data_IF_062659852829
#
_entry.id   IF_062659852829
#
_cell.length_a   1.000
_cell.length_b   1.000
_cell.length_c   1.000
_cell.angle_alpha   90.00
_cell.angle_beta   90.00
_cell.angle_gamma   90.00
#
_symmetry.space_group_name_H-M   'P 1'
#
loop_
_entity.id
_entity.type
_entity.pdbx_description
1 polymer ?
#
# COMPACT_ATOMS: atom_id res chain seq x y z
N UNK A 1 5.70 -25.77 -25.43
CA UNK A 1 6.97 -24.97 -24.60
C UNK A 1 7.67 -26.44 -22.85
N UNK A 2 8.60 -26.05 -22.77
CA UNK A 2 9.34 -26.15 -21.68
C UNK A 2 8.62 -26.62 -20.82
N UNK A 3 8.39 -27.25 -19.90
CA UNK A 3 8.08 -27.15 -17.77
C UNK A 3 8.64 -26.13 -17.36
N UNK A 4 8.51 -24.97 -16.99
CA UNK A 4 9.63 -23.77 -16.33
C UNK A 4 9.14 -23.75 -14.87
N UNK A 5 7.67 -24.31 -14.56
CA UNK A 5 6.86 -23.63 -13.25
C UNK A 5 8.17 -23.64 -12.13
N UNK A 6 8.59 -25.01 -11.93
CA UNK A 6 9.48 -25.46 -10.50
C UNK A 6 10.46 -23.68 -10.50
N UNK A 7 11.21 -23.41 -11.66
CA UNK A 7 11.78 -21.94 -11.50
C UNK A 7 10.59 -20.78 -11.18
N UNK A 8 9.67 -20.77 -11.18
CA UNK A 8 8.68 -19.67 -10.47
C UNK A 8 8.42 -19.96 -9.28
N UNK A 9 7.71 -21.80 -9.18
CA UNK A 9 7.20 -21.31 -7.85
C UNK A 9 7.04 -22.82 -7.39
N UNK A 10 8.00 -23.36 -6.17
CA UNK A 10 7.93 -24.86 -5.65
C UNK A 10 6.68 -24.43 -4.48
N UNK A 11 6.16 -25.43 -4.07
CA UNK A 11 5.89 -25.78 -2.56
C UNK A 11 7.33 -26.63 -1.81
N UNK A 12 8.61 -26.83 -2.30
CA UNK A 12 9.60 -27.47 -1.53
C UNK A 12 10.32 -26.12 -0.83
N UNK A 13 10.31 -26.02 0.23
CA UNK A 13 10.74 -25.34 1.48
C UNK A 13 12.02 -25.06 0.91
N UNK A 14 12.57 -25.70 0.34
CA UNK A 14 14.46 -25.14 0.16
C UNK A 14 14.66 -25.31 -1.16
N UNK A 15 13.91 -25.13 -2.18
CA UNK A 15 14.25 -25.33 -3.59
C UNK A 15 14.02 -23.37 -4.04
N UNK A 16 15.11 -23.14 -4.67
CA UNK A 16 15.13 -21.64 -4.97
C UNK A 16 13.89 -21.63 -6.03
N UNK A 17 13.30 -20.55 -5.90
CA UNK A 17 12.85 -20.15 -7.45
C UNK A 17 12.31 -18.73 -7.12
N UNK A 18 11.86 -18.04 -8.27
CA UNK A 18 11.67 -16.96 -8.59
C UNK A 18 10.50 -16.20 -7.84
N UNK A 19 9.47 -16.86 -7.10
CA UNK A 19 8.16 -16.80 -5.87
C UNK A 19 9.11 -16.43 -4.78
N UNK A 20 9.65 -17.35 -4.52
CA UNK A 20 11.04 -17.10 -3.36
C UNK A 20 11.53 -15.75 -3.12
N UNK A 21 12.56 -15.62 -3.98
CA UNK A 21 13.19 -14.80 -4.33
C UNK A 21 12.75 -13.34 -4.58
N UNK A 22 11.66 -13.19 -4.33
CA UNK A 22 10.77 -11.98 -4.17
C UNK A 22 10.37 -11.56 -2.90
N UNK A 23 10.26 -12.53 -1.83
CA UNK A 23 10.22 -12.27 -0.89
C UNK A 23 11.44 -11.16 0.11
N UNK A 24 10.76 -10.62 1.26
CA UNK A 24 11.60 -10.40 1.97
C UNK A 24 12.32 -11.13 2.87
N UNK A 25 13.49 -11.22 3.13
CA UNK A 25 13.99 -12.13 4.08
C UNK A 25 13.08 -11.91 5.83
N UNK A 26 13.08 -12.84 6.43
CA UNK A 26 12.12 -13.41 7.46
C UNK A 26 12.93 -11.87 8.42
N UNK A 27 14.30 -11.57 9.16
CA UNK A 27 14.54 -10.39 9.63
C UNK A 27 14.28 -9.12 8.86
N UNK A 28 14.36 -9.02 7.69
CA UNK A 28 13.66 -8.04 7.21
C UNK A 28 12.60 -7.43 7.57
N UNK A 29 11.81 -8.27 6.77
CA UNK A 29 10.42 -8.12 6.98
C UNK A 29 10.20 -7.84 8.64
N UNK A 30 10.55 -8.41 9.63
CA UNK A 30 10.45 -8.04 10.96
C UNK A 30 10.98 -7.15 11.23
N UNK A 31 11.64 -6.54 10.88
CA UNK A 31 12.46 -5.27 11.55
C UNK A 31 11.57 -4.44 10.83
N UNK A 32 11.04 -4.22 9.74
CA UNK A 32 9.59 -3.21 9.16
C UNK A 32 8.61 -3.16 10.02
N UNK A 33 7.83 -4.78 10.77
CA UNK A 33 7.20 -4.59 10.83
C UNK A 33 7.06 -4.14 12.43
N UNK A 34 8.32 -4.28 13.35
CA UNK A 34 8.68 -3.29 14.21
C UNK A 34 9.02 -2.21 14.23
N UNK A 35 9.43 -1.90 13.08
CA UNK A 35 9.35 0.24 13.28
C UNK A 35 8.34 0.27 12.53
N UNK A 36 7.14 -0.30 11.84
CA UNK A 36 5.80 0.22 11.62
C UNK A 36 5.09 0.47 13.06
N UNK A 37 5.17 -0.62 14.17
CA UNK A 37 4.98 -0.48 15.74
C UNK A 37 5.52 0.65 16.14
N UNK A 38 6.55 0.85 15.95
CA UNK A 38 7.13 1.91 16.38
C UNK A 38 6.64 3.49 16.31
N UNK A 39 6.57 3.61 14.71
CA UNK A 39 6.16 4.75 14.18
C UNK A 39 4.21 4.80 14.71
N UNK A 40 3.57 3.62 15.04
CA UNK A 40 2.64 3.76 14.94
C UNK A 40 2.11 4.15 16.70
N UNK A 41 3.11 3.62 17.37
CA UNK A 41 3.03 3.97 19.39
C UNK A 41 3.68 5.48 19.32
N UNK A 42 4.80 5.83 18.46
CA UNK A 42 5.40 7.15 18.34
C UNK A 42 3.52 8.36 17.92
N UNK A 43 3.40 8.15 17.26
CA UNK A 43 2.01 8.62 16.57
C UNK A 43 0.39 8.87 17.77
N UNK A 44 0.93 7.27 18.35
CA UNK A 44 -0.66 7.12 19.10
C UNK A 44 -0.21 8.54 20.64
N UNK A 45 0.46 8.44 21.04
CA UNK A 45 1.15 9.33 22.26
C UNK A 45 1.60 11.11 21.42
N UNK A 46 2.16 11.12 20.78
CA UNK A 46 2.39 11.93 20.18
C UNK A 46 1.84 13.24 19.59
N UNK A 47 0.65 12.34 18.60
CA UNK A 47 -0.22 13.57 18.49
C UNK A 47 -1.13 14.05 19.34
N UNK A 48 -1.95 13.71 20.04
CA UNK A 48 -2.76 14.10 21.29
C UNK A 48 -1.70 15.28 22.09
N UNK A 49 -0.65 15.03 22.39
CA UNK A 49 0.21 15.12 23.45
C UNK A 49 1.00 16.83 22.66
N UNK A 50 1.07 16.73 21.45
CA UNK A 50 2.17 17.71 20.69
C UNK A 50 0.35 18.89 20.09
N UNK A 51 -0.51 18.31 19.50
CA UNK A 51 -1.81 19.09 19.32
C UNK A 51 -2.06 20.01 20.40
N UNK A 52 -2.07 19.31 22.14
CA UNK A 52 -2.10 20.09 23.60
C UNK A 52 -1.11 21.39 23.60
N UNK A 53 -0.14 20.65 23.48
CA UNK A 53 1.42 21.54 23.60
C UNK A 53 1.50 22.95 22.37
N UNK A 54 0.84 22.92 21.27
CA UNK A 54 0.74 24.31 20.32
C UNK A 54 -0.24 24.92 20.74
N UNK A 55 -0.98 24.93 22.03
CA UNK A 55 -2.34 25.47 22.41
C UNK A 55 -3.40 25.33 20.86
N UNK A 56 -3.62 24.25 20.01
CA UNK A 56 -4.72 24.08 19.30
C UNK A 56 -6.20 23.95 20.07
N UNK A 57 -7.14 24.94 19.55
CA UNK A 57 -8.19 24.35 20.35
C UNK A 57 -8.88 22.97 20.27
N UNK A 58 -9.78 22.12 21.45
CA UNK A 58 -10.15 21.36 21.55
C UNK A 58 -9.07 19.98 21.65
N UNK A 59 -9.39 19.01 21.72
CA UNK A 59 -8.66 17.92 22.13
C UNK A 59 -8.56 16.78 20.55
N UNK A 60 -7.32 16.14 20.59
CA UNK A 60 -7.43 15.37 19.62
C UNK A 60 -7.15 13.93 20.04
N UNK A 61 -8.53 12.80 20.03
CA UNK A 61 -8.02 11.04 20.53
C UNK A 61 -6.74 10.41 20.07
N UNK A 62 -6.33 9.58 20.71
CA UNK A 62 -5.07 9.12 20.10
C UNK A 62 -5.59 8.86 18.27
N UNK A 63 -4.76 8.51 17.57
CA UNK A 63 -5.44 7.97 15.98
C UNK A 63 -5.23 6.65 15.74
N UNK A 64 -6.18 5.77 15.28
CA UNK A 64 -5.98 4.76 14.88
C UNK A 64 -5.05 4.23 13.16
N UNK A 65 -5.07 3.03 13.39
CA UNK A 65 -4.15 2.69 12.00
C UNK A 65 -4.69 1.29 11.23
N UNK A 66 -4.55 1.45 9.92
CA UNK A 66 -4.72 0.29 9.43
C UNK A 66 -3.91 0.53 7.75
N UNK A 67 -3.28 -0.84 7.82
CA UNK A 67 -2.01 -1.60 6.82
C UNK A 67 -2.88 -1.45 6.02
N UNK A 68 -2.16 -0.63 4.69
CA UNK A 68 -3.09 -0.71 3.23
C UNK A 68 -1.75 -1.19 1.91
N UNK A 69 -2.01 -0.84 1.10
CA UNK A 69 -1.16 -0.94 0.01
C UNK A 69 -0.68 -2.94 0.07
N UNK A 70 0.96 -2.66 -0.94
CA UNK A 70 1.02 -4.19 -1.29
C UNK A 70 1.07 -4.98 0.05
N UNK A 71 1.78 -4.51 1.23
CA UNK A 71 2.11 -5.57 2.58
C UNK A 71 0.58 -6.27 2.56
N UNK A 72 -0.59 -5.43 2.59
CA UNK A 72 -2.39 -5.62 2.87
C UNK A 72 -2.14 -6.62 2.10
N UNK A 73 -2.37 -6.20 0.30
CA UNK A 73 -2.73 -7.21 -0.77
C UNK A 73 -1.99 -8.87 -1.14
N UNK A 74 -0.56 -8.74 0.61
CA UNK A 74 0.32 -9.60 0.05
C UNK A 74 1.10 -10.13 -0.97
N UNK A 75 1.25 -8.47 -1.58
CA UNK A 75 1.83 -8.16 -3.02
C UNK A 75 3.02 -7.83 -3.34
N UNK A 76 3.42 -7.03 -1.87
CA UNK A 76 4.84 -6.90 -1.75
C UNK A 76 6.05 -7.86 -2.30
N UNK A 77 6.76 -6.99 -3.00
CA UNK A 77 8.27 -7.93 -3.44
C UNK A 77 9.21 -7.12 -2.66
N UNK A 78 10.34 -8.14 -2.34
CA UNK A 78 11.75 -7.11 -1.98
C UNK A 78 12.43 -6.39 -3.28
N UNK A 79 12.73 -5.14 -2.99
CA UNK A 79 13.58 -3.88 -3.95
C UNK A 79 14.23 -4.86 -4.70
N UNK A 80 14.07 -4.27 -6.06
CA UNK A 80 14.81 -5.46 -6.97
C UNK A 80 16.25 -4.93 -7.73
N UNK A 81 16.49 -3.33 -7.35
CA UNK A 81 17.79 -2.59 -7.42
C UNK A 81 17.82 -1.37 -6.82
N UNK A 82 18.86 -0.82 -6.18
CA UNK A 82 18.81 0.40 -6.00
C UNK A 82 19.06 1.35 -7.14
N UNK A 83 18.01 2.61 -6.24
CA UNK A 83 17.54 2.96 -5.11
C UNK A 83 16.02 2.76 -4.48
N UNK A 84 15.86 1.48 -5.07
CA UNK A 84 14.13 1.02 -4.69
C UNK A 84 14.58 0.53 -3.17
N UNK A 85 13.25 0.85 -2.83
CA UNK A 85 12.45 0.41 -1.36
C UNK A 85 11.21 -0.52 -1.36
N UNK A 86 11.25 -1.37 -0.65
CA UNK A 86 9.97 -2.15 0.15
C UNK A 86 9.05 -0.60 0.78
N UNK A 87 7.96 -0.60 -0.08
CA UNK A 87 7.02 0.49 0.26
C UNK A 87 5.79 -0.27 1.33
N UNK A 88 5.96 -0.03 2.87
CA UNK A 88 4.72 -0.46 3.58
C UNK A 88 3.65 1.05 3.79
N UNK A 89 2.68 0.99 3.20
CA UNK A 89 1.22 2.07 3.41
C UNK A 89 0.90 1.81 4.78
N UNK A 90 0.72 2.58 5.64
CA UNK A 90 0.08 2.24 7.17
C UNK A 90 -0.65 3.59 7.40
N UNK A 91 -2.03 4.22 7.04
CA UNK A 91 -2.68 4.83 7.48
C UNK A 91 -3.59 5.13 8.84
N UNK A 92 -2.62 6.34 8.86
CA UNK A 92 -3.13 7.13 10.13
C UNK A 92 -4.36 7.65 10.16
N UNK A 93 -5.52 7.67 11.34
CA UNK A 93 -6.91 8.16 11.11
C UNK A 93 -7.43 8.87 12.42
N UNK A 94 -7.77 9.99 11.88
CA UNK A 94 -8.47 10.67 13.05
C UNK A 94 -10.09 10.90 12.92
N UNK A 95 -10.78 11.49 14.01
CA UNK A 95 -12.28 11.49 13.71
C UNK A 95 -12.59 12.68 12.88
N UNK A 96 -13.57 12.78 12.04
CA UNK A 96 -14.34 13.81 11.60
C UNK A 96 -14.22 15.08 12.10
N UNK A 97 -14.56 15.22 13.59
CA UNK A 97 -14.55 16.20 14.79
C UNK A 97 -13.22 17.36 14.52
N UNK A 98 -12.52 16.37 14.32
CA UNK A 98 -10.80 17.13 14.74
C UNK A 98 -11.20 18.30 13.55
N UNK A 99 -11.23 18.39 12.15
CA UNK A 99 -11.85 19.10 10.73
C UNK A 99 -12.49 20.41 11.72
N UNK A 100 -13.00 20.30 12.64
CA UNK A 100 -13.95 21.34 12.94
C UNK A 100 -13.49 22.00 13.84
N UNK A 101 -12.17 21.67 14.46
CA UNK A 101 -11.56 22.24 15.37
C UNK A 101 -10.61 23.47 15.08
N UNK A 102 -10.82 23.31 13.68
CA UNK A 102 -9.79 24.75 12.71
C UNK A 102 -10.71 25.46 12.13
N UNK A 103 -10.18 26.74 11.59
CA UNK A 103 -10.77 27.42 10.83
C UNK A 103 -11.35 27.21 9.27
N UNK A 104 -10.78 26.16 9.22
CA UNK A 104 -11.43 25.66 7.34
C UNK A 104 -10.36 24.11 7.56
N UNK A 105 -10.54 23.44 6.49
CA UNK A 105 -10.42 21.78 6.09
C UNK A 105 -8.78 21.81 5.98
N UNK A 106 -8.40 23.38 4.98
CA UNK A 106 -7.37 23.26 4.59
C UNK A 106 -6.21 23.24 5.81
N UNK A 107 -6.62 23.94 6.49
CA UNK A 107 -5.67 24.10 8.20
C UNK A 107 -5.72 23.09 8.74
N UNK A 108 -6.67 22.69 9.25
CA UNK A 108 -6.81 21.02 9.66
C UNK A 108 -5.82 20.11 9.12
N UNK A 109 -5.50 19.65 7.66
CA UNK A 109 -4.94 19.06 6.79
C UNK A 109 -3.42 19.22 7.21
N UNK A 110 -2.90 21.02 7.31
CA UNK A 110 -1.77 21.33 7.33
C UNK A 110 -1.51 21.30 9.01
N UNK A 111 -2.27 20.94 9.81
CA UNK A 111 -2.11 21.11 11.53
C UNK A 111 -2.02 19.21 11.92
N UNK A 112 -2.53 18.59 11.11
CA UNK A 112 -2.39 17.29 11.19
C UNK A 112 -1.10 16.41 10.90
N UNK A 113 -0.66 17.45 9.28
CA UNK A 113 0.76 16.68 8.92
C UNK A 113 1.57 17.36 9.91
N UNK A 114 1.94 18.86 10.51
CA UNK A 114 2.47 19.39 11.32
C UNK A 114 2.79 18.88 12.52
N UNK A 115 1.64 18.43 13.26
CA UNK A 115 1.55 17.44 14.19
C UNK A 115 2.12 16.02 14.55
N UNK A 116 2.25 15.61 13.56
CA UNK A 116 2.47 14.28 12.88
C UNK A 116 3.83 13.91 12.92
N UNK A 117 4.10 15.00 12.31
CA UNK A 117 5.95 14.77 11.83
C UNK A 117 6.78 15.39 12.91
N UNK A 118 6.21 16.54 13.94
CA UNK A 118 6.48 16.87 15.10
C UNK A 118 6.44 15.47 16.67
N UNK A 119 5.17 14.82 16.28
CA UNK A 119 5.48 13.70 17.07
C UNK A 119 6.01 12.33 16.79
N UNK A 120 6.91 12.34 15.44
CA UNK A 120 7.53 11.26 15.04
C UNK A 120 8.97 11.84 15.38
N UNK A 121 9.64 13.09 15.39
CA UNK A 121 10.74 13.74 15.33
C UNK A 121 11.31 12.73 16.28
N UNK A 122 11.25 12.92 17.69
CA UNK A 122 12.45 12.03 18.48
C UNK A 122 12.39 10.54 18.42
N UNK A 123 11.25 10.08 17.87
CA UNK A 123 11.88 8.62 17.36
C UNK A 123 12.82 8.45 16.04
N UNK A 124 12.40 9.35 15.01
CA UNK A 124 13.25 9.75 13.87
C UNK A 124 14.74 9.96 13.99
N UNK A 125 14.80 10.61 14.81
CA UNK A 125 15.97 11.13 15.35
C UNK A 125 17.06 9.94 16.40
N UNK A 126 16.51 9.61 17.05
CA UNK A 126 16.63 8.29 18.09
C UNK A 126 17.27 7.03 17.05
N UNK A 127 16.42 6.57 16.53
CA UNK A 127 16.79 5.61 15.09
C UNK A 127 17.42 6.13 14.13
N UNK A 128 17.97 6.95 13.99
CA UNK A 128 18.80 7.81 12.64
C UNK A 128 17.77 7.17 11.31
N UNK A 129 16.99 6.59 11.75
CA UNK A 129 15.95 7.47 10.52
C UNK A 129 15.76 8.69 9.39
N UNK A 130 14.89 8.91 8.55
CA UNK A 130 14.74 10.10 8.09
C UNK A 130 13.40 10.25 7.54
N UNK A 131 12.77 11.51 7.91
CA UNK A 131 11.60 12.02 7.44
C UNK A 131 11.26 12.88 6.32
N UNK A 132 10.12 12.64 5.54
CA UNK A 132 10.44 13.65 4.23
C UNK A 132 8.52 13.24 4.08
N UNK A 133 8.45 14.89 3.68
CA UNK A 133 6.66 15.04 2.96
C UNK A 133 6.52 14.40 1.80
N UNK A 134 5.45 14.17 1.25
CA UNK A 134 5.08 13.89 0.17
C UNK A 134 3.50 14.67 0.41
N UNK A 135 3.20 14.84 -1.16
CA UNK A 135 1.65 15.79 -0.90
C UNK A 135 0.28 15.22 0.06
N UNK A 136 0.47 13.10 -0.07
CA UNK A 136 -0.41 12.96 0.56
C UNK A 136 -0.32 12.05 1.86
N UNK A 137 1.12 11.92 2.17
CA UNK A 137 1.62 11.29 3.25
C UNK A 137 2.69 12.06 3.58
N UNK A 138 3.39 10.77 4.92
CA UNK A 138 4.81 11.57 5.48
C UNK A 138 5.05 9.77 5.64
N UNK A 139 6.59 10.38 4.61
CA UNK A 139 7.41 8.95 4.44
C UNK A 139 8.60 8.84 5.69
N UNK A 140 8.66 7.87 6.32
CA UNK A 140 9.65 7.31 6.99
C UNK A 140 10.32 6.01 6.37
N UNK A 141 11.95 6.76 6.07
CA UNK A 141 12.80 5.79 5.94
C UNK A 141 13.36 5.29 6.86
N UNK A 142 13.73 3.77 7.33
CA UNK A 142 13.72 3.20 8.09
C UNK A 142 15.57 2.68 7.95
N UNK A 143 15.39 2.22 6.51
CA UNK A 143 17.17 1.94 5.82
C UNK A 143 16.98 1.76 4.28
N UNK A 144 18.25 1.84 3.95
CA UNK A 144 18.43 1.98 2.67
C UNK A 144 17.33 0.72 1.53
N UNK A 145 16.35 -0.39 2.51
CA UNK A 145 15.54 -1.78 2.01
C UNK A 145 14.10 -0.79 2.11
N UNK A 146 13.70 -0.22 2.96
CA UNK A 146 12.37 0.00 3.40
C UNK A 146 12.26 1.20 3.76
N UNK A 147 10.69 2.20 3.29
CA UNK A 147 9.79 3.14 4.18
C UNK A 147 8.52 3.09 4.62
N UNK A 148 8.44 3.76 5.53
CA UNK A 148 7.08 3.90 5.75
C UNK A 148 5.75 4.47 4.85
N UNK A 149 5.10 4.25 4.69
CA UNK A 149 4.22 5.92 3.84
C UNK A 149 2.83 5.72 5.05
N UNK A 150 2.97 7.08 5.94
CA UNK A 150 1.64 7.04 6.47
C UNK A 150 0.94 8.29 5.83
N UNK A 151 -0.42 7.94 5.29
CA UNK A 151 -1.52 8.32 4.81
C UNK A 151 -2.00 9.38 5.58
N UNK A 152 -2.42 10.25 5.95
CA UNK A 152 -3.54 11.13 6.74
C UNK A 152 -5.16 10.67 6.83
N UNK A 153 -5.98 10.34 7.35
CA UNK A 153 -6.98 10.07 6.85
C UNK A 153 -7.88 10.49 8.09
N UNK A 154 -8.98 11.16 7.71
CA UNK A 154 -10.34 11.61 8.71
C UNK A 154 -11.84 10.90 8.35
N UNK A 155 -12.58 10.44 9.34
CA UNK A 155 -13.36 9.42 9.26
C UNK A 155 -14.61 10.01 10.23
N UNK A 156 -15.77 9.64 9.98
CA UNK A 156 -17.25 9.88 10.57
C UNK A 156 -16.42 9.41 12.16
N UNK A 157 -17.08 10.56 12.83
CA UNK A 157 -17.26 10.34 15.05
C UNK A 157 -17.52 8.92 14.80
N UNK A 158 -18.93 9.06 14.68
CA UNK A 158 -19.34 7.47 15.14
C UNK A 158 -18.36 6.29 14.38
N UNK A 159 -17.98 6.06 13.31
CA UNK A 159 -17.30 5.29 12.68
C UNK A 159 -15.85 5.06 13.81
N UNK A 160 -15.34 6.28 14.12
CA UNK A 160 -14.08 5.97 14.79
C UNK A 160 -14.07 5.57 16.67
N UNK A 161 -15.54 5.92 17.02
CA UNK A 161 -15.70 5.40 18.03
C UNK A 161 -15.68 4.28 17.66
N UNK A 162 -16.60 3.38 16.96
CA UNK A 162 -17.26 2.01 16.39
C UNK A 162 -15.70 1.25 16.43
N UNK A 163 -14.46 1.51 15.78
CA UNK A 163 -13.29 1.28 15.85
C UNK A 163 -12.50 1.45 17.59
N UNK A 164 -12.60 2.41 18.14
CA UNK A 164 -12.23 2.17 19.41
C UNK A 164 -12.44 1.10 20.35
N UNK A 165 -13.90 0.74 20.19
CA UNK A 165 -14.99 -0.33 20.70
C UNK A 165 -14.24 -1.41 20.58
N UNK A 166 -14.00 -1.57 19.15
CA UNK A 166 -13.73 -2.54 18.82
C UNK A 166 -12.24 -3.62 18.79
N UNK A 167 -11.23 -2.11 18.89
CA UNK A 167 -9.76 -2.00 19.41
C UNK A 167 -9.84 -2.47 20.99
N UNK A 168 -10.35 -2.17 21.56
CA UNK A 168 -10.67 -1.95 23.21
C UNK A 168 -10.96 -3.73 23.52
N UNK A 169 -12.21 -4.22 22.76
CA UNK A 169 -12.85 -5.51 23.01
C UNK A 169 -11.48 -5.91 22.80
N UNK A 170 -11.28 -6.28 21.49
CA UNK A 170 -9.92 -7.29 20.71
C UNK A 170 -8.60 -6.82 21.84
N UNK A 171 -8.29 -6.01 22.40
CA UNK A 171 -7.00 -5.80 23.54
C UNK A 171 -7.58 -6.69 24.55
N UNK A 172 -8.83 -6.43 25.31
CA UNK A 172 -9.11 -7.31 26.44
C UNK A 172 -9.73 -9.07 25.82
N UNK A 173 -9.81 -9.01 24.68
CA UNK A 173 -9.81 -10.47 24.81
C UNK A 173 -8.56 -11.35 24.46
N UNK A 174 -7.69 -10.41 23.95
CA UNK A 174 -6.42 -11.26 23.36
C UNK A 174 -4.84 -10.43 24.66
N UNK A 175 -5.42 -10.34 26.23
CA UNK A 175 -4.56 -10.13 26.88
C UNK A 175 -3.57 -11.26 27.05
N UNK A 176 -2.70 -11.38 26.45
CA UNK A 176 -1.42 -12.44 26.62
C UNK A 176 -1.29 -12.90 25.20
N UNK A 177 -1.58 -13.01 24.47
CA UNK A 177 -1.52 -13.47 22.66
C UNK A 177 -0.48 -12.18 21.73
N UNK A 178 0.19 -11.03 22.56
CA UNK A 178 1.24 -10.62 22.31
C UNK A 178 1.09 -9.97 20.20
N UNK A 179 1.82 -10.65 19.74
CA UNK A 179 1.81 -9.90 18.05
C UNK A 179 0.55 -10.65 17.53
N UNK A 180 -0.01 -11.51 17.84
CA UNK A 180 -1.53 -11.68 17.20
C UNK A 180 -2.41 -10.70 17.17
N UNK A 181 -2.62 -10.20 18.27
CA UNK A 181 -3.89 -8.53 18.98
C UNK A 181 -3.59 -7.91 17.63
N UNK A 182 -1.98 -7.77 17.35
CA UNK A 182 -2.12 -6.43 16.12
C UNK A 182 -2.37 -7.00 15.20
N UNK A 183 -2.13 -7.89 14.26
CA UNK A 183 -2.46 -8.38 13.02
C UNK A 183 -4.25 -8.66 13.15
N UNK A 184 -4.86 -8.72 14.44
CA UNK A 184 -6.30 -8.24 14.26
C UNK A 184 -6.84 -7.40 14.50
N UNK A 185 -6.19 -6.40 14.98
CA UNK A 185 -6.81 -5.29 14.94
C UNK A 185 -6.64 -4.55 13.34
N UNK A 186 -6.46 -4.86 12.38
CA UNK A 186 -5.98 -4.71 11.45
C UNK A 186 -7.52 -4.69 10.33
N UNK A 187 -8.41 -5.46 10.78
CA UNK A 187 -9.80 -5.65 10.25
C UNK A 187 -10.52 -4.72 10.56
N UNK A 188 -11.09 -3.93 9.66
CA UNK A 188 -11.85 -2.61 9.14
C UNK A 188 -12.99 -3.02 8.19
N UNK A 189 -13.88 -4.12 8.14
CA UNK A 189 -14.79 -4.57 7.54
C UNK A 189 -16.11 -3.66 7.58
N UNK A 190 -16.29 -3.12 8.79
CA UNK A 190 -17.70 -2.74 8.79
C UNK A 190 -17.88 -0.83 9.07
N UNK A 191 -17.08 -0.36 8.15
CA UNK A 191 -16.51 0.93 8.48
C UNK A 191 -17.80 1.37 6.90
N UNK A 192 -18.25 2.35 6.81
CA UNK A 192 -18.86 3.13 5.58
C UNK A 192 -17.97 3.56 4.60
N UNK A 193 -17.44 3.34 3.68
CA UNK A 193 -16.59 3.55 2.29
C UNK A 193 -16.75 4.68 2.18
N UNK A 194 -17.97 5.70 2.22
CA UNK A 194 -18.07 6.86 1.31
C UNK A 194 -17.68 8.05 1.78
N UNK A 195 -17.06 8.07 2.94
CA UNK A 195 -16.91 9.21 4.13
C UNK A 195 -15.31 9.36 4.32
N UNK A 196 -14.66 8.39 3.99
CA UNK A 196 -13.09 8.74 3.81
C UNK A 196 -12.32 10.01 3.33
N UNK A 197 -11.87 10.80 4.44
CA UNK A 197 -11.21 11.87 3.69
C UNK A 197 -9.99 11.70 4.06
N UNK A 198 -8.76 11.72 2.31
CA UNK A 198 -7.08 11.77 2.62
C UNK A 198 -6.73 13.30 2.67
N UNK A 199 -5.72 13.41 3.65
CA UNK A 199 -4.88 14.91 3.71
C UNK A 199 -3.92 14.94 2.58
N UNK A 200 -4.35 16.03 2.28
CA UNK A 200 -3.46 16.75 0.91
C UNK A 200 -2.37 18.29 1.15
N UNK A 201 -1.31 18.01 1.26
CA UNK A 201 -0.68 19.27 1.50
C UNK A 201 -1.08 20.56 0.86
N UNK A 202 -1.74 20.65 -0.25
CA UNK A 202 -1.97 21.52 -1.07
C UNK A 202 -3.53 21.62 -1.52
N UNK A 203 -4.14 20.51 -1.27
CA UNK A 203 -5.29 20.47 -1.70
C UNK A 203 -6.23 20.31 -0.68
N UNK A 204 -5.92 20.12 0.67
CA UNK A 204 -6.75 20.13 1.97
C UNK A 204 -7.58 18.43 1.87
N UNK A 205 -8.06 18.59 1.68
CA UNK A 205 -8.70 17.37 2.12
C UNK A 205 -9.77 16.14 0.69
N UNK A 206 -9.27 15.37 0.31
CA UNK A 206 -9.53 14.53 -0.87
C UNK A 206 -9.96 13.37 -0.27
N UNK A 207 -11.70 12.96 -1.27
CA UNK A 207 -11.84 11.50 -0.96
C UNK A 207 -11.32 10.44 -1.39
N UNK A 208 -10.84 9.64 -0.86
CA UNK A 208 -10.05 8.75 -0.78
C UNK A 208 -10.23 7.21 -0.10
N UNK A 209 -10.76 6.28 -0.24
CA UNK A 209 -10.87 4.64 0.98
C UNK A 209 -9.80 4.27 -0.06
N UNK A 210 -8.60 3.20 0.81
CA UNK A 210 -8.18 2.56 0.32
C UNK A 210 -7.99 1.20 0.41
N UNK A 211 -9.61 0.54 1.18
CA UNK A 211 -9.98 -0.63 1.63
C UNK A 211 -10.67 -1.17 0.32
N UNK A 212 -11.72 -0.15 -0.52
CA UNK A 212 -12.51 -0.52 -1.90
C UNK A 212 -11.27 -1.50 -2.88
N UNK A 213 -10.00 -0.82 -2.83
CA UNK A 213 -8.76 -1.53 -4.08
C UNK A 213 -8.25 -2.87 -3.34
N UNK A 214 -8.12 -2.64 -1.94
CA UNK A 214 -7.68 -4.12 -1.04
C UNK A 214 -8.85 -5.35 -1.65
N UNK A 215 -10.11 -4.77 -0.88
CA UNK A 215 -10.94 -5.68 -1.11
C UNK A 215 -11.64 -6.54 -2.34
N UNK A 216 -11.38 -5.62 -3.80
CA UNK A 216 -11.42 -5.82 -5.05
C UNK A 216 -10.59 -7.58 -5.23
N UNK A 217 -9.01 -7.12 -5.37
CA UNK A 217 -8.39 -7.73 -4.99
C UNK A 217 -8.21 -9.16 -4.36
N UNK A 218 -8.86 -8.69 -2.97
CA UNK A 218 -8.83 -10.13 -2.17
C UNK A 218 -9.53 -10.59 -2.85
N UNK A 219 -10.86 -10.37 -3.31
CA UNK A 219 -12.26 -11.15 -3.86
C UNK A 219 -11.88 -11.68 -5.26
N UNK A 220 -10.63 -10.98 -6.21
CA UNK A 220 -10.28 -11.75 -7.40
C UNK A 220 -9.66 -12.93 -6.82
N UNK A 221 -8.62 -12.64 -5.85
CA UNK A 221 -7.76 -13.83 -5.37
C UNK A 221 -8.35 -15.22 -5.16
N UNK A 222 -9.76 -14.58 -4.59
CA UNK A 222 -10.38 -16.14 -3.85
C UNK A 222 -11.00 -16.79 -5.01
N UNK A 223 -11.68 -15.80 -6.24
CA UNK A 223 -12.41 -16.10 -6.88
C UNK A 223 -11.76 -17.39 -8.01
N UNK A 224 -9.84 -16.66 -8.27
CA UNK A 224 -9.41 -17.13 -9.10
C UNK A 224 -7.89 -18.18 -8.87
N UNK A 225 -7.97 -17.80 -7.75
CA UNK A 225 -6.74 -18.55 -6.45
C UNK A 225 -5.31 -18.02 -6.50
N UNK A 226 -4.43 -18.75 -5.87
CA UNK A 226 -3.46 -17.79 -4.92
C UNK A 226 -2.46 -17.27 -6.31
N UNK A 227 -2.41 -18.40 -7.48
CA UNK A 227 -1.81 -18.41 -8.88
C UNK A 227 -2.06 -16.84 -9.25
N UNK A 228 -3.09 -15.84 -9.43
CA UNK A 228 -2.74 -15.10 -9.57
C UNK A 228 -2.57 -13.57 -8.29
N UNK A 229 -2.12 -14.09 -7.40
CA UNK A 229 -1.28 -13.36 -6.63
C UNK A 229 0.23 -13.47 -7.43
N UNK A 230 0.61 -14.43 -7.73
CA UNK A 230 1.69 -15.00 -7.93
C UNK A 230 2.32 -14.03 -9.35
N UNK A 231 1.44 -14.22 -10.14
CA UNK A 231 1.31 -13.70 -11.39
C UNK A 231 1.51 -12.05 -11.27
N UNK A 232 0.78 -11.29 -10.61
CA UNK A 232 1.15 -9.92 -10.57
C UNK A 232 2.22 -9.62 -9.88
N UNK A 233 2.80 -10.65 -8.95
CA UNK A 233 4.09 -10.52 -8.48
C UNK A 233 5.14 -10.21 -9.03
N UNK A 234 4.94 -11.52 -10.42
CA UNK A 234 6.11 -11.80 -11.19
C UNK A 234 5.83 -10.56 -12.16
N UNK A 235 5.15 -9.99 -12.73
CA UNK A 235 4.63 -8.73 -13.39
C UNK A 235 5.15 -7.49 -12.43
N UNK A 236 5.03 -7.35 -11.31
CA UNK A 236 5.42 -6.33 -10.87
C UNK A 236 7.05 -6.31 -10.51
N UNK A 237 7.60 -7.50 -10.58
CA UNK A 237 8.97 -7.62 -10.44
C UNK A 237 9.70 -7.38 -11.48
N UNK A 238 9.09 -7.67 -12.70
CA UNK A 238 9.56 -7.21 -14.06
C UNK A 238 9.98 -5.64 -14.46
N UNK A 239 8.46 -5.21 -13.79
CA UNK A 239 8.35 -3.63 -13.61
C UNK A 239 9.72 -3.40 -12.63
N UNK A 240 10.00 -3.27 -11.83
CA UNK A 240 10.80 -3.09 -10.67
C UNK A 240 12.06 -3.63 -11.12
N UNK A 241 12.56 -4.53 -11.74
CA UNK A 241 13.55 -4.46 -12.83
C UNK A 241 14.15 -3.35 -13.83
N UNK A 242 12.85 -3.52 -14.42
CA UNK A 242 12.33 -2.42 -15.71
C UNK A 242 12.88 -0.95 -15.42
N UNK A 243 12.05 -0.32 -14.82
CA UNK A 243 11.92 0.34 -14.22
C UNK A 243 12.66 1.49 -12.82
N UNK A 244 14.19 1.58 -12.62
CA UNK A 244 14.53 2.25 -11.23
C UNK A 244 13.83 3.12 -10.31
N UNK A 245 12.81 4.00 -11.19
CA UNK A 245 11.85 4.88 -10.67
C UNK A 245 10.67 4.85 -11.56
N UNK A 246 9.58 5.03 -11.32
CA UNK A 246 8.87 5.44 -11.86
C UNK A 246 8.00 3.82 -12.78
N UNK A 247 7.83 4.22 -13.52
CA UNK A 247 6.67 2.92 -14.21
C UNK A 247 5.25 2.68 -14.21
N UNK A 248 5.04 2.02 -14.50
CA UNK A 248 2.88 1.59 -14.16
C UNK A 248 3.11 1.24 -12.89
N UNK A 249 2.05 1.87 -12.07
CA UNK A 249 1.99 1.70 -10.38
C UNK A 249 0.97 0.19 -10.41
N UNK A 250 1.58 -0.39 -8.69
CA UNK A 250 0.94 -1.40 -8.85
C UNK A 250 -0.45 -1.98 -9.01
N UNK A 251 -1.59 -0.64 -8.88
CA UNK A 251 -2.77 -1.20 -8.68
C UNK A 251 -2.98 -0.74 -10.91
N UNK A 252 -2.51 0.05 -11.35
CA UNK A 252 -2.51 -0.54 -12.47
C UNK A 252 -2.28 -1.77 -13.01
N UNK A 253 -0.96 -2.28 -13.17
CA UNK A 253 -1.08 -3.66 -13.29
C UNK A 253 -1.62 -4.99 -12.71
N UNK A 254 -2.13 -4.48 -11.29
CA UNK A 254 -3.31 -5.07 -10.88
C UNK A 254 -4.47 -5.63 -11.63
N UNK A 255 -5.58 -4.35 -11.70
CA UNK A 255 -6.66 -4.25 -12.40
C UNK A 255 -6.54 -4.79 -14.10
N UNK A 256 -5.38 -4.55 -14.75
CA UNK A 256 -4.80 -4.89 -16.47
C UNK A 256 -4.31 -6.12 -16.36
N UNK A 257 -3.99 -6.69 -15.15
CA UNK A 257 -3.75 -8.12 -15.32
C UNK A 257 -4.78 -9.35 -14.34
N UNK A 258 -5.48 -9.05 -13.81
CA UNK A 258 -6.95 -9.41 -12.95
C UNK A 258 -7.85 -9.76 -13.77
N UNK A 259 -8.49 -9.42 -15.14
CA UNK A 259 -9.21 -9.97 -16.57
C UNK A 259 -8.62 -11.15 -17.35
N UNK A 260 -7.47 -10.55 -17.31
CA UNK A 260 -6.39 -11.16 -18.24
C UNK A 260 -6.39 -12.86 -17.73
N UNK A 261 -6.31 -13.18 -16.60
CA UNK A 261 -5.78 -13.98 -16.08
C UNK A 261 -6.66 -15.44 -16.35
N UNK A 262 -6.16 -16.30 -16.49
CA UNK A 262 -6.44 -17.55 -16.96
C UNK A 262 -5.78 -18.41 -15.68
N UNK A 263 -6.24 -19.65 -14.30
CA UNK A 263 -5.56 -20.04 -13.70
C UNK A 263 -5.02 -21.11 -14.88
N UNK A 264 -3.90 -22.06 -14.60
CA UNK A 264 -3.18 -23.42 -15.73
C UNK A 264 -2.46 -23.67 -14.40
N UNK A 265 -3.33 -24.76 -13.89
CA UNK A 265 -2.76 -25.80 -12.85
C UNK A 265 -1.10 -26.24 -12.57
N UNK A 266 -0.59 -25.89 -11.87
CA UNK A 266 0.75 -25.76 -11.60
C UNK A 266 1.93 -25.64 -12.57
N UNK A 267 1.22 -24.16 -13.40
CA UNK A 267 2.00 -23.87 -14.25
C UNK A 267 1.87 -22.44 -14.38
N UNK A 268 2.88 -22.05 -13.19
CA UNK A 268 2.85 -20.58 -12.81
C UNK A 268 3.43 -19.51 -14.26
N UNK A 269 4.41 -20.55 -14.80
CA UNK A 269 5.04 -20.34 -16.05
C UNK A 269 4.00 -20.12 -17.03
N UNK A 270 3.29 -20.65 -17.68
CA UNK A 270 2.21 -20.77 -18.36
C UNK A 270 1.21 -19.77 -18.04
N UNK A 271 0.69 -19.86 -16.81
CA UNK A 271 -0.42 -18.25 -16.02
C UNK A 271 0.41 -17.17 -16.72
N UNK A 272 1.98 -16.89 -16.47
CA UNK A 272 2.49 -15.09 -17.06
C UNK A 272 2.43 -15.66 -18.06
N UNK A 273 2.79 -16.13 -18.88
CA UNK A 273 3.08 -16.00 -20.16
C UNK A 273 1.46 -15.55 -21.11
N UNK A 274 0.65 -16.43 -20.37
CA UNK A 274 -0.87 -16.00 -20.98
C UNK A 274 -1.39 -14.62 -20.48
N UNK A 275 -1.20 -14.38 -19.28
CA UNK A 275 -1.10 -12.72 -18.84
C UNK A 275 -0.22 -11.59 -20.15
N UNK A 276 0.98 -12.04 -19.89
CA UNK A 276 1.82 -11.05 -20.48
C UNK A 276 1.48 -10.49 -21.95
N UNK A 277 1.31 -11.48 -22.41
CA UNK A 277 0.63 -11.84 -24.44
C UNK A 277 -0.10 -10.60 -24.41
N UNK A 278 -1.60 -10.47 -23.78
CA UNK A 278 -2.14 -9.80 -23.66
C UNK A 278 -2.39 -8.33 -23.31
N UNK A 279 -1.44 -8.35 -22.58
CA UNK A 279 -1.18 -7.55 -20.90
C UNK A 279 -1.07 -6.10 -22.04
N UNK A 280 0.06 -5.82 -23.49
CA UNK A 280 0.26 -4.61 -23.98
C UNK A 280 -1.04 -4.04 -24.34
N UNK A 281 -1.64 -4.87 -25.25
CA UNK A 281 -3.00 -4.71 -25.34
C UNK A 281 -4.16 -4.16 -24.92
N UNK A 282 -4.07 -4.44 -23.51
CA UNK A 282 -5.05 -3.77 -22.53
C UNK A 282 -4.69 -2.88 -22.02
N UNK A 283 -3.25 -2.39 -22.11
CA UNK A 283 -2.47 -1.07 -21.44
C UNK A 283 -2.94 -0.08 -22.67
N UNK A 284 -2.66 -0.40 -23.66
CA UNK A 284 -3.13 0.66 -24.98
C UNK A 284 -4.57 0.95 -25.06
N UNK A 285 -5.10 -0.15 -24.69
CA UNK A 285 -6.74 0.10 -25.03
C UNK A 285 -7.48 1.14 -23.53
N UNK A 286 -6.43 0.79 -22.45
CA UNK A 286 -6.73 1.71 -21.57
C UNK A 286 -7.85 0.59 -20.53
N UNK A 287 -6.79 1.39 -18.91
CA UNK A 287 -7.23 0.43 -18.09
C UNK A 287 -8.07 1.38 -16.73
N UNK A 288 -9.20 1.15 -16.54
CA UNK A 288 -10.09 1.56 -15.48
C UNK A 288 -9.76 1.37 -13.87
N UNK A 289 -9.52 2.19 -13.10
CA UNK A 289 -10.03 1.97 -11.65
C UNK A 289 -11.30 0.84 -11.45
N UNK A 290 -10.92 -0.34 -11.16
CA UNK A 290 -11.74 -1.31 -10.53
C UNK A 290 -12.19 -0.57 -9.62
N UNK A 291 -12.50 0.35 -8.83
CA UNK A 291 -13.31 0.50 -8.20
C UNK A 291 -14.02 2.28 -8.31
N UNK A 292 -13.44 2.65 -8.74
CA UNK A 292 -14.06 4.19 -9.41
C UNK A 292 -13.70 3.96 -10.73
N UNK A 293 -14.71 3.50 -11.40
CA UNK A 293 -14.99 3.64 -13.50
C UNK A 293 -14.76 5.04 -14.02
N UNK A 294 -14.84 6.01 -13.14
CA UNK A 294 -14.67 7.46 -13.44
C UNK A 294 -12.96 7.88 -13.84
N UNK A 295 -12.13 6.82 -13.04
CA UNK A 295 -10.67 7.28 -13.23
C UNK A 295 -10.11 6.10 -13.94
N UNK A 296 -9.28 6.86 -15.07
CA UNK A 296 -8.58 6.15 -16.23
C UNK A 296 -6.57 5.62 -15.27
N UNK A 297 -6.58 5.05 -14.98
CA UNK A 297 -5.67 4.56 -14.10
C UNK A 297 -4.01 4.87 -15.40
N UNK A 298 -4.42 4.54 -16.37
CA UNK A 298 -3.10 4.89 -18.08
C UNK A 298 -3.23 6.06 -18.00
N UNK A 299 -4.38 7.04 -17.99
CA UNK A 299 -4.21 8.09 -18.15
C UNK A 299 -3.42 8.67 -16.79
N UNK A 300 -3.49 8.36 -15.78
CA UNK A 300 -2.74 8.63 -14.95
C UNK A 300 -0.99 8.49 -15.25
N UNK A 301 -1.00 7.38 -15.69
CA UNK A 301 1.16 7.04 -16.47
C UNK A 301 0.62 7.82 -17.44
N UNK A 302 0.11 8.50 -18.48
CA UNK A 302 0.59 9.32 -19.48
C UNK A 302 0.24 10.70 -18.93
N UNK A 303 0.03 11.04 -18.22
CA UNK A 303 0.25 12.18 -17.20
C UNK A 303 1.57 12.66 -16.45
N UNK A 304 1.90 11.26 -16.10
CA UNK A 304 3.38 11.46 -15.05
C UNK A 304 4.45 11.75 -16.40
N UNK A 305 4.43 12.24 -17.79
CA UNK A 305 5.52 12.52 -18.47
C UNK A 305 4.62 13.32 -19.85
N UNK A 306 5.01 14.85 -20.14
CA UNK A 306 5.22 15.37 -21.60
C UNK A 306 5.90 14.61 -22.27
N UNK A 307 7.09 14.38 -22.04
CA UNK A 307 7.89 14.11 -23.54
C UNK A 307 7.87 12.34 -23.61
N UNK A 308 7.62 11.41 -22.87
CA UNK A 308 7.06 10.38 -23.71
C UNK A 308 5.77 9.54 -23.05
N UNK A 309 5.12 8.86 -24.14
CA UNK A 309 4.05 8.15 -24.00
C UNK A 309 4.88 6.88 -22.89
N UNK A 310 4.37 7.12 -21.94
CA UNK A 310 4.67 5.79 -20.47
C UNK A 310 3.97 4.85 -20.57
N UNK A 311 2.57 4.62 -21.19
CA UNK A 311 2.07 4.01 -21.41
C UNK A 311 2.12 2.91 -22.67
N UNK A 312 2.59 3.51 -23.98
CA UNK A 312 3.18 2.92 -25.00
C UNK A 312 4.49 2.37 -24.61
N UNK A 313 5.35 2.96 -24.05
CA UNK A 313 6.72 2.39 -23.12
C UNK A 313 6.75 0.76 -22.20
N UNK A 314 5.53 0.98 -21.79
CA UNK A 314 5.22 -0.18 -20.43
C UNK A 314 4.90 -1.46 -21.50
N UNK A 315 3.49 -0.98 -22.34
CA UNK A 315 3.54 -2.23 -23.78
C UNK A 315 4.23 -2.85 -24.01
N UNK A 316 5.49 -1.77 -24.67
CA UNK A 316 6.45 -2.22 -25.86
C UNK A 316 7.51 -3.16 -24.67
N UNK A 317 7.40 -2.62 -23.31
CA UNK A 317 8.35 -3.33 -22.36
C UNK A 317 7.55 -4.67 -22.22
N UNK A 318 6.79 -4.93 -21.80
CA UNK A 318 5.83 -6.12 -21.86
C UNK A 318 5.69 -7.13 -22.84
N UNK A 319 5.73 -6.50 -24.28
CA UNK A 319 5.72 -7.11 -25.52
C UNK A 319 7.42 -7.87 -25.84
N UNK A 320 8.37 -7.32 -25.36
CA UNK A 320 9.69 -8.09 -25.01
C UNK A 320 9.37 -8.75 -23.92
N UNK A 321 8.98 -8.99 -22.72
CA UNK A 321 8.99 -9.79 -21.93
C UNK A 321 7.96 -10.84 -22.14
N UNK A 322 6.62 -10.73 -22.80
CA UNK A 322 6.31 -11.87 -23.86
C UNK A 322 6.79 -12.59 -24.94
N UNK A 323 7.75 -11.98 -25.25
CA UNK A 323 8.73 -12.74 -26.42
C UNK A 323 9.42 -13.52 -25.74
N UNK A 324 10.52 -12.95 -24.69
CA UNK A 324 11.66 -13.79 -24.04
C UNK A 324 11.26 -14.82 -23.08
N UNK A 325 9.70 -15.02 -23.09
CA UNK A 325 9.38 -16.23 -21.84
C UNK A 325 8.71 -17.54 -23.03
N UNK A 326 8.41 -17.00 -24.40
CA UNK A 326 8.18 -18.05 -25.28
C UNK A 326 9.19 -19.09 -25.79
#
# INVERSE_FOLDING_TARGET
>A
MLNLSALFYTEAEFEPCLFGNLNLRDNDRKDIADAKNEVRMALRDGVPRVYAAEGHPGKVPQPRFFTQGSWAYKTLNAPAQRPQQADVDDGCYLPLSFLNQTDSPSVAADVFFGVAEKALADLVKEKGWKLSGKPTCIRVEISDLAHIDIPLYAIPDNEFETLVKAENALRASLEGLGNLAEAAMDSWEDLPKTKVLLAHREEGWMHSDPRPVKEWFVDQVETRGEQLRRVVRYIKAYRDWTWKSGGPSSILLMAAAAPLFVKQDRRDDQALVDVVKQLPAALRKGVGNPINPKESLTDRLRAASDEVDLVEQAALRFEDLGRRLQ
#
